data_IF_726782311195
#
_entry.id   IF_726782311195
#
_cell.length_a   1.000
_cell.length_b   1.000
_cell.length_c   1.000
_cell.angle_alpha   90.00
_cell.angle_beta   90.00
_cell.angle_gamma   90.00
#
_symmetry.space_group_name_H-M   'P 1'
#
loop_
_entity.id
_entity.type
_entity.pdbx_description
1 polymer ?
#
# COMPACT_ATOMS: atom_id res chain seq x y z
N UNK A 1 -34.65 6.94 37.80
CA UNK A 1 -36.14 5.70 37.85
C UNK A 1 -35.54 5.12 36.74
N UNK A 2 -34.78 4.06 36.73
CA UNK A 2 -35.44 2.58 36.78
C UNK A 2 -35.09 2.29 34.74
N UNK A 3 -34.95 1.05 34.60
CA UNK A 3 -33.82 0.04 34.45
C UNK A 3 -33.73 -0.38 33.25
N UNK A 4 -32.77 -1.48 33.41
CA UNK A 4 -31.59 -2.61 33.55
C UNK A 4 -32.63 -3.46 32.83
N UNK A 5 -31.90 -4.42 31.74
CA UNK A 5 -32.46 -5.82 31.35
C UNK A 5 -31.14 -6.14 31.00
N UNK A 6 -30.61 -7.13 31.51
CA UNK A 6 -29.53 -8.19 31.11
C UNK A 6 -30.52 -9.28 30.33
N UNK A 7 -29.75 -10.09 29.45
CA UNK A 7 -30.09 -11.34 28.75
C UNK A 7 -28.77 -12.22 28.15
N UNK A 8 -28.33 -13.04 28.84
CA UNK A 8 -26.99 -13.88 28.76
C UNK A 8 -27.72 -15.17 28.41
N UNK A 9 -27.13 -16.18 27.15
CA UNK A 9 -27.71 -17.38 27.30
C UNK A 9 -26.55 -17.96 26.35
N UNK A 10 -25.90 -18.51 27.30
CA UNK A 10 -24.58 -19.72 26.94
C UNK A 10 -25.23 -20.91 26.05
N UNK A 11 -25.18 -21.92 25.25
CA UNK A 11 -25.32 -23.23 25.10
C UNK A 11 -24.06 -24.05 24.78
N UNK A 12 -23.56 -24.72 25.41
CA UNK A 12 -22.82 -25.75 25.25
C UNK A 12 -22.99 -27.03 24.49
N UNK A 13 -22.43 -27.93 23.41
CA UNK A 13 -23.07 -28.97 23.07
C UNK A 13 -21.81 -29.94 22.42
N UNK A 14 -21.55 -30.94 23.56
CA UNK A 14 -20.79 -31.88 23.49
C UNK A 14 -21.12 -33.10 22.94
N UNK A 15 -20.56 -34.11 22.10
CA UNK A 15 -21.27 -35.19 21.52
C UNK A 15 -19.73 -35.62 21.28
N UNK A 16 -19.68 -36.78 22.20
CA UNK A 16 -18.68 -38.10 22.28
C UNK A 16 -19.24 -39.40 21.26
N UNK A 17 -18.96 -40.09 20.71
CA UNK A 17 -19.20 -41.40 20.22
C UNK A 17 -18.17 -42.30 20.02
N UNK A 18 -18.32 -43.53 21.59
CA UNK A 18 -17.34 -44.64 21.10
C UNK A 18 -18.08 -45.49 20.49
N UNK A 19 -17.45 -46.26 19.94
CA UNK A 19 -17.92 -47.73 19.48
C UNK A 19 -16.83 -48.97 19.06
N UNK A 20 -16.40 -49.38 20.10
CA UNK A 20 -15.88 -50.40 20.68
C UNK A 20 -16.16 -51.58 18.94
N UNK A 21 -15.70 -52.47 19.19
CA UNK A 21 -16.02 -53.78 18.68
C UNK A 21 -14.80 -54.79 18.06
N UNK A 22 -14.31 -56.05 19.04
CA UNK A 22 -14.08 -57.38 18.71
C UNK A 22 -13.55 -58.07 17.15
N UNK A 23 -12.71 -58.24 16.99
CA UNK A 23 -12.47 -60.14 17.34
C UNK A 23 -13.01 -60.66 16.72
N UNK A 24 -11.88 -61.35 15.73
CA UNK A 24 -11.95 -63.05 15.33
C UNK A 24 -10.99 -63.68 14.45
N UNK A 25 -10.13 -64.56 15.03
CA UNK A 25 -9.93 -66.06 14.92
C UNK A 25 -8.31 -66.09 13.55
N UNK A 26 -7.80 -66.77 14.32
CA UNK A 26 -6.29 -67.38 13.72
C UNK A 26 -6.48 -68.08 12.79
N UNK A 27 -6.59 -67.96 11.33
CA UNK A 27 -6.24 -69.22 10.23
C UNK A 27 -4.91 -69.25 10.09
N UNK A 28 -4.72 -70.27 10.14
CA UNK A 28 -2.98 -71.23 9.67
C UNK A 28 -2.48 -70.88 8.05
N UNK A 29 -1.45 -69.84 8.03
CA UNK A 29 -0.97 -69.99 6.65
C UNK A 29 0.21 -70.79 6.10
N UNK A 30 0.12 -71.09 5.22
CA UNK A 30 1.18 -72.31 4.45
C UNK A 30 2.19 -70.88 3.97
N UNK A 31 3.47 -71.62 3.92
CA UNK A 31 4.77 -71.58 3.30
C UNK A 31 4.95 -69.95 2.92
N UNK A 32 5.36 -69.21 2.98
CA UNK A 32 6.03 -67.56 2.36
C UNK A 32 7.37 -67.73 1.96
N UNK A 33 7.05 -68.10 0.67
CA UNK A 33 8.77 -67.55 -0.17
C UNK A 33 9.10 -66.31 -0.19
N UNK A 34 10.37 -66.37 0.55
CA UNK A 34 11.14 -64.88 0.48
C UNK A 34 11.07 -64.34 -0.22
N UNK A 35 10.79 -63.17 -1.17
CA UNK A 35 11.35 -62.59 -2.21
C UNK A 35 12.63 -62.22 -2.59
N UNK A 36 13.34 -62.57 -3.09
CA UNK A 36 14.92 -61.64 -3.93
C UNK A 36 14.83 -60.26 -3.72
N UNK A 37 15.50 -59.94 -2.90
CA UNK A 37 15.91 -58.17 -3.21
C UNK A 37 16.05 -57.53 -4.43
N UNK A 38 14.96 -56.61 -5.21
CA UNK A 38 15.20 -56.07 -6.04
C UNK A 38 16.78 -55.08 -5.97
N UNK A 39 16.96 -54.76 -6.81
CA UNK A 39 18.58 -53.98 -6.85
C UNK A 39 17.78 -52.63 -6.75
N UNK A 40 18.63 -51.58 -5.85
CA UNK A 40 18.35 -50.70 -5.63
C UNK A 40 18.79 -49.72 -6.75
N UNK A 41 17.48 -48.78 -7.06
CA UNK A 41 17.59 -47.94 -8.01
C UNK A 41 18.72 -47.43 -7.82
N UNK A 42 19.46 -47.05 -8.72
CA UNK A 42 21.03 -45.68 -8.72
C UNK A 42 20.24 -44.39 -9.24
N UNK A 43 20.80 -43.58 -8.21
CA UNK A 43 20.16 -42.18 -8.23
C UNK A 43 20.64 -41.46 -9.37
N UNK A 44 19.28 -40.96 -10.02
CA UNK A 44 19.46 -40.32 -11.02
C UNK A 44 20.16 -39.11 -10.66
N UNK A 45 21.23 -38.45 -11.52
CA UNK A 45 21.93 -37.23 -11.39
C UNK A 45 21.01 -35.77 -11.33
N UNK A 46 21.09 -34.97 -10.20
CA UNK A 46 20.09 -34.12 -10.33
C UNK A 46 20.19 -32.77 -11.35
N UNK A 47 19.34 -32.72 -12.40
CA UNK A 47 19.64 -31.57 -12.49
C UNK A 47 20.39 -30.07 -12.38
N UNK A 48 20.96 -29.77 -12.69
CA UNK A 48 21.72 -28.52 -12.46
C UNK A 48 20.89 -27.45 -12.31
N UNK A 49 20.96 -26.59 -11.34
CA UNK A 49 19.76 -25.57 -11.30
C UNK A 49 19.54 -24.60 -12.98
N UNK A 50 18.66 -24.31 -13.16
CA UNK A 50 18.83 -23.56 -14.51
C UNK A 50 19.31 -21.94 -14.22
N UNK A 51 20.59 -21.35 -14.74
CA UNK A 51 20.53 -19.79 -14.35
C UNK A 51 19.30 -18.89 -14.24
N UNK A 52 19.01 -18.01 -12.92
CA UNK A 52 18.48 -17.05 -12.54
C UNK A 52 18.15 -15.95 -13.81
N UNK A 53 16.87 -15.81 -14.30
CA UNK A 53 17.27 -15.08 -15.12
C UNK A 53 17.43 -13.64 -14.93
N UNK A 54 18.66 -12.71 -15.60
CA UNK A 54 18.70 -11.24 -14.87
C UNK A 54 17.51 -10.54 -15.13
N UNK A 55 16.86 -10.13 -13.83
CA UNK A 55 15.64 -9.16 -13.89
C UNK A 55 16.27 -7.87 -15.22
N UNK A 56 15.13 -7.88 -16.37
CA UNK A 56 15.38 -6.54 -16.79
C UNK A 56 15.78 -5.52 -16.12
N UNK A 57 17.22 -5.04 -17.18
CA UNK A 57 17.14 -3.50 -16.64
C UNK A 57 16.32 -2.85 -17.25
N UNK A 58 15.74 -1.82 -16.16
CA UNK A 58 14.42 -0.73 -16.39
C UNK A 58 15.64 0.44 -17.17
N UNK A 59 14.92 0.79 -17.69
CA UNK A 59 16.17 2.25 -18.05
C UNK A 59 15.85 3.31 -17.17
N UNK A 60 16.91 3.76 -16.47
CA UNK A 60 16.83 4.83 -15.38
C UNK A 60 15.86 5.74 -15.88
N UNK A 61 15.38 6.12 -14.75
CA UNK A 61 14.63 7.36 -14.60
C UNK A 61 15.67 9.11 -14.39
N UNK A 62 15.30 9.50 -15.43
CA UNK A 62 16.24 10.50 -15.61
C UNK A 62 14.78 11.18 -14.85
N UNK A 63 15.03 11.96 -13.41
CA UNK A 63 14.38 13.64 -13.14
C UNK A 63 13.90 14.78 -13.67
N UNK A 64 12.84 15.23 -14.20
CA UNK A 64 12.92 17.00 -14.19
C UNK A 64 13.39 17.59 -13.34
N UNK A 65 13.33 17.48 -12.22
CA UNK A 65 13.89 18.09 -11.40
C UNK A 65 14.84 17.72 -10.38
N UNK A 66 16.03 18.24 -9.83
CA UNK A 66 16.72 17.74 -8.88
C UNK A 66 16.12 18.03 -7.52
N UNK A 67 16.47 17.16 -7.09
CA UNK A 67 15.76 16.46 -5.44
C UNK A 67 16.24 17.67 -4.42
N UNK A 68 15.80 18.53 -3.57
CA UNK A 68 16.66 19.14 -2.97
C UNK A 68 17.22 18.33 -1.27
N UNK A 69 17.96 19.44 -1.69
CA UNK A 69 19.25 18.73 0.30
C UNK A 69 18.11 18.46 1.08
N UNK A 70 18.48 17.90 2.44
CA UNK A 70 17.48 17.71 3.92
C UNK A 70 16.77 16.78 3.56
N UNK A 71 16.28 16.07 2.26
CA UNK A 71 14.87 15.35 2.10
C UNK A 71 15.10 14.09 2.70
N UNK A 72 15.80 13.90 3.50
CA UNK A 72 16.14 12.35 4.39
C UNK A 72 17.00 11.05 3.45
N UNK A 73 16.56 10.16 3.67
CA UNK A 73 17.01 8.86 3.70
C UNK A 73 16.03 7.82 3.04
N UNK A 74 16.14 7.17 2.42
CA UNK A 74 15.64 5.52 1.63
C UNK A 74 13.86 5.63 1.03
N UNK A 75 13.13 5.33 1.46
CA UNK A 75 11.91 5.09 0.56
C UNK A 75 10.98 5.99 1.51
N UNK A 76 10.72 7.55 0.65
CA UNK A 76 9.97 8.43 0.79
C UNK A 76 9.36 9.23 -0.26
N UNK A 77 8.11 10.18 0.13
CA UNK A 77 7.70 10.97 -0.77
C UNK A 77 8.41 12.18 -0.28
N UNK A 78 8.95 13.11 -1.00
CA UNK A 78 9.23 14.63 -0.81
C UNK A 78 8.21 15.29 -1.33
N UNK A 79 8.18 16.35 -0.74
CA UNK A 79 6.97 17.44 -1.26
C UNK A 79 7.72 19.11 -1.23
N UNK A 80 8.37 19.89 -2.08
CA UNK A 80 8.83 20.99 -1.83
C UNK A 80 7.24 21.90 -1.70
N UNK A 81 7.45 22.81 -1.22
CA UNK A 81 5.96 23.67 -1.27
C UNK A 81 6.33 25.06 -2.41
N UNK A 82 8.19 25.23 -2.09
CA UNK A 82 8.64 26.27 -2.69
C UNK A 82 8.42 26.03 -4.87
N UNK A 83 9.00 24.63 -4.98
CA UNK A 83 9.07 24.48 -6.01
C UNK A 83 7.46 23.68 -6.37
N UNK A 84 6.96 23.50 -5.54
CA UNK A 84 5.37 22.87 -6.06
C UNK A 84 5.75 21.71 -6.71
N UNK A 85 6.45 20.98 -6.33
CA UNK A 85 7.30 19.57 -6.63
C UNK A 85 6.85 18.27 -5.83
N UNK A 86 7.08 16.87 -6.48
CA UNK A 86 7.13 16.04 -5.93
C UNK A 86 8.16 15.16 -6.29
N UNK A 87 8.78 14.75 -5.39
CA UNK A 87 9.55 13.47 -6.05
C UNK A 87 9.25 12.06 -5.04
N UNK A 88 9.72 10.92 -5.90
CA UNK A 88 8.58 9.74 -5.33
C UNK A 88 10.32 9.00 -4.96
N UNK A 89 11.06 8.60 -4.10
CA UNK A 89 12.26 8.12 -3.79
C UNK A 89 12.18 6.50 -3.21
N UNK A 90 13.15 5.88 -3.82
CA UNK A 90 12.78 4.20 -3.35
C UNK A 90 13.91 4.22 -2.36
N UNK A 91 13.46 2.81 -1.46
CA UNK A 91 14.82 2.29 -0.57
C UNK A 91 16.49 2.58 -1.17
N UNK A 92 16.53 2.36 -2.31
CA UNK A 92 17.95 2.53 -2.95
C UNK A 92 17.98 4.10 -2.92
N UNK A 93 17.35 5.05 -1.73
CA UNK A 93 17.48 6.13 -2.11
C UNK A 93 17.31 7.18 -3.52
N UNK A 94 17.17 6.49 -4.89
CA UNK A 94 16.94 6.69 -6.04
C UNK A 94 15.43 7.69 -6.40
N UNK A 95 15.58 8.92 -7.34
CA UNK A 95 14.16 8.94 -7.38
C UNK A 95 13.97 8.41 -8.66
N UNK A 96 12.42 8.31 -8.90
CA UNK A 96 11.95 7.64 -9.74
C UNK A 96 11.09 7.50 -10.61
N UNK A 97 10.56 8.81 -9.74
CA UNK A 97 8.95 9.65 -10.52
C UNK A 97 9.36 10.93 -10.03
N UNK A 98 8.88 11.95 -10.81
CA UNK A 98 8.49 13.55 -9.91
C UNK A 98 7.65 14.04 -10.65
N UNK A 99 6.91 14.98 -10.54
CA UNK A 99 6.03 15.83 -10.84
C UNK A 99 5.28 16.88 -10.29
N UNK A 100 4.96 17.86 -10.86
CA UNK A 100 4.63 19.01 -10.83
C UNK A 100 3.13 18.94 -9.75
N UNK A 101 2.67 19.51 -8.87
CA UNK A 101 1.82 19.84 -8.07
C UNK A 101 0.91 21.10 -8.00
N UNK A 102 -0.34 21.26 -7.26
CA UNK A 102 -0.31 22.30 -6.34
C UNK A 102 -0.84 22.43 -5.58
N UNK A 103 -0.22 23.48 -4.44
CA UNK A 103 -0.63 23.20 -2.88
C UNK A 103 -0.63 25.13 -2.50
N UNK A 104 -0.57 24.88 -1.07
CA UNK A 104 0.23 26.17 -0.56
C UNK A 104 1.17 26.52 -0.14
N UNK A 105 1.87 27.79 -0.78
CA UNK A 105 3.70 28.07 0.17
C UNK A 105 3.53 28.31 0.99
N UNK A 106 2.54 28.29 1.89
CA UNK A 106 2.94 28.58 3.80
C UNK A 106 2.20 27.12 4.19
N UNK A 107 1.75 26.51 3.54
CA UNK A 107 0.81 25.14 4.30
C UNK A 107 1.25 23.96 3.20
N UNK A 108 0.88 22.63 3.69
CA UNK A 108 1.24 22.63 5.52
C UNK A 108 2.80 23.12 6.26
N UNK A 109 2.81 22.94 6.90
CA UNK A 109 4.35 22.85 7.93
C UNK A 109 5.22 21.98 7.37
N UNK A 110 6.61 22.91 7.03
CA UNK A 110 7.81 22.12 6.92
C UNK A 110 8.23 20.83 8.07
N UNK A 111 8.18 20.13 7.82
CA UNK A 111 8.09 18.55 8.81
C UNK A 111 8.19 17.22 7.78
N UNK A 112 8.16 16.21 8.35
CA UNK A 112 8.41 15.07 8.45
C UNK A 112 6.84 14.31 9.01
N UNK A 113 6.56 13.44 7.95
CA UNK A 113 4.90 13.20 8.28
C UNK A 113 4.90 11.58 7.80
N UNK A 114 4.14 11.40 8.45
CA UNK A 114 3.53 9.31 7.95
C UNK A 114 1.86 9.25 7.11
N UNK A 115 2.29 8.57 5.94
CA UNK A 115 0.72 8.42 5.59
C UNK A 115 -0.05 7.33 6.16
N UNK A 116 -1.22 7.51 6.78
CA UNK A 116 -1.94 7.16 7.83
C UNK A 116 -3.33 6.90 7.69
N UNK A 117 -3.79 7.17 6.12
CA UNK A 117 -4.89 6.59 6.09
C UNK A 117 -5.18 7.28 4.19
N UNK A 118 -5.95 6.22 3.66
CA UNK A 118 -6.12 6.55 2.10
C UNK A 118 -7.64 6.08 1.66
N UNK A 119 -8.06 6.80 0.92
CA UNK A 119 -9.23 6.59 0.39
C UNK A 119 -9.31 6.83 -1.24
N UNK A 120 -10.14 5.95 -2.18
CA UNK A 120 -9.88 5.84 -3.47
C UNK A 120 -11.23 6.83 -4.38
N UNK A 121 -12.13 7.71 -3.23
CA UNK A 121 -13.28 8.11 -3.53
C UNK A 121 -13.26 9.39 -2.38
N UNK A 122 -13.38 10.21 -2.52
CA UNK A 122 -13.62 11.43 -1.58
C UNK A 122 -14.24 12.23 -2.19
N UNK A 123 -15.26 13.08 -0.99
CA UNK A 123 -16.12 13.96 -1.06
C UNK A 123 -16.05 15.01 -0.29
N UNK A 124 -15.89 16.86 -0.77
CA UNK A 124 -16.39 17.73 0.74
C UNK A 124 -17.44 18.32 0.23
N UNK A 125 -18.86 17.99 0.86
CA UNK A 125 -19.52 18.76 1.03
C UNK A 125 -19.64 19.99 1.20
N UNK A 126 -19.12 20.27 2.13
CA UNK A 126 -19.28 22.17 1.98
C UNK A 126 -18.63 22.64 0.47
N UNK A 127 -18.23 22.18 0.34
CA UNK A 127 -17.63 23.56 -0.95
C UNK A 127 -18.15 22.62 -2.71
N UNK A 128 -19.08 21.25 -2.49
CA UNK A 128 -19.17 20.42 -3.53
C UNK A 128 -18.14 19.80 -4.04
N UNK A 129 -17.16 19.63 -3.64
CA UNK A 129 -15.99 19.07 -4.42
C UNK A 129 -16.10 17.08 -4.12
N UNK A 130 -15.24 17.04 -5.11
CA UNK A 130 -15.21 15.15 -5.24
C UNK A 130 -13.50 15.30 -5.97
N UNK A 131 -13.13 14.41 -5.49
CA UNK A 131 -11.39 14.27 -5.15
C UNK A 131 -11.40 12.98 -5.61
N UNK A 132 -10.25 12.14 -6.35
CA UNK A 132 -9.81 10.43 -6.11
C UNK A 132 -8.38 10.46 -5.48
N UNK A 133 -7.96 9.04 -5.40
CA UNK A 133 -6.92 8.86 -4.79
C UNK A 133 -6.41 9.46 -3.52
N UNK A 134 -7.14 9.80 -2.77
CA UNK A 134 -6.86 10.74 -1.25
C UNK A 134 -5.60 9.66 -0.34
N UNK A 135 -4.90 10.20 -0.81
CA UNK A 135 -3.81 9.88 0.64
C UNK A 135 -3.06 10.67 1.65
N UNK A 136 -3.43 10.33 2.78
CA UNK A 136 -3.75 11.33 3.77
C UNK A 136 -2.37 11.35 4.75
N UNK A 137 -1.70 12.33 5.28
CA UNK A 137 -0.49 12.19 5.98
C UNK A 137 -0.56 13.60 7.30
N UNK A 138 -1.10 14.03 7.02
CA UNK A 138 -0.97 15.46 7.76
C UNK A 138 -2.21 15.71 8.52
N UNK A 139 -2.64 16.63 9.63
CA UNK A 139 -3.84 17.12 10.24
C UNK A 139 -3.87 18.49 9.93
N UNK A 140 -4.78 19.30 9.27
CA UNK A 140 -5.25 20.20 9.16
C UNK A 140 -6.11 20.91 10.24
N UNK A 141 -5.80 22.53 10.16
CA UNK A 141 -6.65 23.07 11.62
C UNK A 141 -8.36 22.17 11.43
N UNK A 142 -9.09 22.54 10.14
CA UNK A 142 -10.25 21.87 10.06
C UNK A 142 -10.23 20.85 8.71
N UNK A 143 -9.66 20.15 8.59
CA UNK A 143 -9.77 18.86 7.68
C UNK A 143 -8.27 18.24 7.22
N UNK A 144 -7.98 17.17 6.75
CA UNK A 144 -7.22 16.39 6.72
C UNK A 144 -5.87 16.35 5.60
N UNK A 145 -5.03 16.19 5.63
CA UNK A 145 -4.36 16.43 4.42
C UNK A 145 -3.45 15.57 3.92
N UNK A 146 -4.17 15.83 2.47
CA UNK A 146 -3.10 14.44 1.77
C UNK A 146 -3.16 14.86 0.46
N UNK A 147 -2.29 13.73 -0.41
CA UNK A 147 -2.19 13.80 -1.87
C UNK A 147 -3.38 13.63 -2.49
N UNK A 148 -3.96 14.22 -3.41
CA UNK A 148 -4.91 13.66 -4.13
C UNK A 148 -5.23 14.55 -5.83
N UNK A 149 -6.41 14.09 -6.76
CA UNK A 149 -6.26 14.61 -8.01
C UNK A 149 -6.69 16.04 -7.95
N UNK A 150 -6.75 17.09 -8.95
CA UNK A 150 -7.05 18.21 -8.77
C UNK A 150 -9.08 17.48 -8.38
N UNK A 151 -9.36 18.47 -8.01
CA UNK A 151 -10.67 18.32 -7.03
C UNK A 151 -12.12 18.71 -8.61
N UNK A 152 -13.01 18.19 -8.41
CA UNK A 152 -14.09 17.96 -9.26
C UNK A 152 -15.10 19.57 -8.29
N UNK A 153 -16.23 20.09 -9.22
CA UNK A 153 -17.44 20.44 -8.44
C UNK A 153 -18.44 20.79 -9.98
N UNK A 154 -19.64 19.70 -9.94
CA UNK A 154 -20.46 19.32 -10.73
C UNK A 154 -19.36 18.13 -12.11
N UNK A 155 -18.84 17.76 -11.79
CA UNK A 155 -18.34 16.80 -12.59
C UNK A 155 -16.83 17.65 -13.36
N UNK A 156 -16.78 18.79 -12.83
CA UNK A 156 -15.68 19.75 -13.79
C UNK A 156 -14.39 19.82 -13.29
N UNK A 157 -13.05 19.99 -13.66
CA UNK A 157 -12.27 20.18 -12.74
C UNK A 157 -12.46 22.09 -12.06
N UNK A 158 -11.77 22.03 -11.37
CA UNK A 158 -11.66 23.33 -10.45
C UNK A 158 -10.47 24.48 -10.88
N UNK A 159 -9.51 23.67 -11.34
CA UNK A 159 -8.73 24.10 -11.88
C UNK A 159 -7.73 23.66 -13.22
N UNK A 160 -7.48 24.05 -14.33
CA UNK A 160 -6.76 23.37 -15.67
C UNK A 160 -5.84 22.28 -14.77
N UNK A 161 -5.30 21.47 -15.81
CA UNK A 161 -4.13 20.87 -15.18
C UNK A 161 -2.30 21.31 -15.94
N UNK A 162 -2.64 22.55 -16.40
CA UNK A 162 -1.60 23.73 -17.01
C UNK A 162 -1.24 24.19 -15.81
N UNK A 163 -2.30 24.27 -14.17
CA UNK A 163 -1.85 24.99 -13.69
C UNK A 163 -0.79 23.91 -12.77
N UNK A 164 -0.41 23.07 -12.75
CA UNK A 164 0.08 22.15 -11.64
C UNK A 164 2.01 22.92 -11.71
N UNK A 165 2.19 22.97 -10.93
CA UNK A 165 3.80 23.58 -10.47
C UNK A 165 3.32 25.67 -9.60
N UNK A 166 1.92 25.62 -9.75
CA UNK A 166 1.58 26.88 -8.92
C UNK A 166 1.50 26.58 -7.65
N UNK A 167 1.48 27.69 -6.90
CA UNK A 167 1.15 27.80 -5.56
C UNK A 167 -0.51 28.14 -5.69
N UNK A 168 -1.85 27.67 -6.29
CA UNK A 168 -2.46 28.11 -6.18
C UNK A 168 -3.71 27.16 -5.25
N UNK A 169 -2.97 26.53 -4.08
CA UNK A 169 -3.95 25.73 -3.60
C UNK A 169 -4.85 26.47 -2.04
N UNK A 170 -5.99 26.66 -1.90
CA UNK A 170 -6.33 27.58 -0.57
C UNK A 170 -6.51 26.66 0.57
N UNK A 171 -6.84 25.36 0.38
CA UNK A 171 -6.25 24.18 1.77
C UNK A 171 -4.95 23.80 1.80
N UNK A 172 -4.74 23.15 2.70
CA UNK A 172 -3.25 22.37 3.15
C UNK A 172 -2.98 21.21 2.32
N UNK A 173 -4.05 20.63 0.89
CA UNK A 173 -4.14 19.31 0.47
C UNK A 173 -2.92 19.93 -0.79
N UNK A 174 -2.53 18.80 -1.21
CA UNK A 174 -1.55 18.76 -2.73
C UNK A 174 -2.18 18.44 -3.88
N UNK A 175 -2.74 18.77 -4.61
CA UNK A 175 -3.11 18.68 -6.12
C UNK A 175 -2.55 17.89 -7.09
N UNK A 176 -2.67 16.92 -7.93
CA UNK A 176 -1.79 16.69 -8.88
C UNK A 176 -3.00 16.18 -10.14
N UNK A 177 -1.91 15.76 -10.89
CA UNK A 177 -2.98 14.83 -12.45
C UNK A 177 -3.17 13.90 -11.83
N UNK A 178 -4.21 12.82 -12.37
CA UNK A 178 -5.01 12.06 -11.99
C UNK A 178 -4.27 10.48 -11.94
N UNK A 179 -3.30 10.43 -13.09
CA UNK A 179 -2.02 9.40 -13.07
C UNK A 179 -1.07 9.19 -11.93
N UNK A 180 -0.79 10.92 -11.47
CA UNK A 180 -0.05 10.72 -10.31
C UNK A 180 -0.41 10.76 -8.98
N UNK A 181 -1.63 11.23 -8.72
CA UNK A 181 -2.26 10.58 -7.66
C UNK A 181 -2.67 9.39 -7.29
N UNK A 182 -2.95 9.01 -8.54
CA UNK A 182 -3.07 6.98 -8.66
C UNK A 182 -1.62 6.35 -8.41
N UNK A 183 -0.44 6.86 -8.85
CA UNK A 183 0.37 6.40 -8.75
C UNK A 183 0.84 6.68 -7.25
N UNK A 184 0.93 7.62 -6.59
CA UNK A 184 0.99 7.65 -5.12
C UNK A 184 0.27 6.74 -4.42
N UNK A 185 -1.11 6.78 -4.40
CA UNK A 185 -1.94 6.06 -3.78
C UNK A 185 -1.85 4.48 -4.02
N UNK A 186 -1.17 4.15 -5.19
CA UNK A 186 -1.19 2.71 -5.35
C UNK A 186 0.17 2.15 -4.46
N UNK A 187 1.55 2.76 -4.82
CA UNK A 187 2.77 2.78 -4.39
C UNK A 187 2.63 2.77 -2.76
N UNK A 188 2.19 4.23 -2.13
CA UNK A 188 2.35 4.53 -0.70
C UNK A 188 1.32 3.66 -0.05
N UNK A 189 2.28 2.94 0.78
CA UNK A 189 1.58 2.45 2.02
C UNK A 189 1.31 3.09 3.12
N UNK A 190 0.62 2.72 4.44
CA UNK A 190 0.84 2.94 5.62
C UNK A 190 2.26 3.32 6.49
N UNK A 191 2.03 4.36 6.75
CA UNK A 191 3.49 4.36 7.12
C UNK A 191 4.54 4.98 6.12
N UNK A 192 4.62 5.03 4.92
CA UNK A 192 5.13 5.89 4.26
C UNK A 192 5.57 6.89 4.56
N UNK A 193 6.97 7.65 4.71
CA UNK A 193 7.34 8.75 5.16
C UNK A 193 7.11 9.51 3.63
N UNK A 194 6.94 10.97 4.59
CA UNK A 194 6.27 12.19 3.67
C UNK A 194 7.32 13.08 4.60
N UNK A 195 7.94 13.92 3.68
CA UNK A 195 8.97 14.92 4.39
C UNK A 195 8.20 16.45 3.30
N UNK A 196 7.91 17.30 4.07
CA UNK A 196 8.07 18.81 3.44
C UNK A 196 9.16 19.74 3.60
N UNK A 197 9.11 20.04 2.28
CA UNK A 197 10.38 21.34 2.37
C UNK A 197 9.53 22.28 2.19
N UNK A 198 10.60 23.81 2.07
CA UNK A 198 10.34 24.97 2.01
C UNK A 198 10.05 24.68 0.09
#
# INVERSE_FOLDING_TARGET
MAALLLATSAVAGAATADSSVSGVSAGAMPGVSTPTPAPTPTPRPTPAPLPTPKPPVRPSYVPKMKLPPRSGSGARIVYSRHFMHVWLINRANVVWRDFPVTGRADWPRVGRYRVYSKSRHTSNPHYHLTFNFMTRWAYGRHARIGFHTIPKRNGHYIQPVSTLGQPLGLGGCVRMATVNARLIYRWAKIGTRVVVLR
#
